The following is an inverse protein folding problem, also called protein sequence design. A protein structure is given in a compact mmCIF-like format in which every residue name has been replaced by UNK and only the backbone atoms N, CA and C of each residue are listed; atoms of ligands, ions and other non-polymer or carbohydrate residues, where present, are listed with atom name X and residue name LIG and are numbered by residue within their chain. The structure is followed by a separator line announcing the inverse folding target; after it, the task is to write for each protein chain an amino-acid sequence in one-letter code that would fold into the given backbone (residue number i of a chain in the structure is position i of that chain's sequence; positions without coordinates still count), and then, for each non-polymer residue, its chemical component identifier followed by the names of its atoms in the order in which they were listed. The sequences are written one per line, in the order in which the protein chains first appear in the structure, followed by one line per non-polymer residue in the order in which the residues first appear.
data_IF_743040438640
#
_entry.id   IF_743040438640
#
_cell.length_a   1.000
_cell.length_b   1.000
_cell.length_c   1.000
_cell.angle_alpha   90.00
_cell.angle_beta   90.00
_cell.angle_gamma   90.00
#
_symmetry.space_group_name_H-M   'P 1'
#
loop_
_entity.id
_entity.type
_entity.pdbx_description
1 polymer ?
#
# COMPACT_ATOMS: atom_id res chain seq x y z
N UNK A 1 30.86 -12.82 82.38
CA UNK A 1 29.56 -12.64 81.66
C UNK A 1 29.83 -11.52 80.25
N UNK A 2 30.16 -12.41 78.65
CA UNK A 2 30.57 -11.53 78.01
C UNK A 2 29.20 -11.99 77.21
N UNK A 3 28.61 -11.45 75.98
CA UNK A 3 27.51 -11.39 75.82
C UNK A 3 28.55 -11.77 73.85
N UNK A 4 28.12 -12.77 73.39
CA UNK A 4 28.50 -12.91 71.83
C UNK A 4 28.02 -11.96 70.93
N UNK A 5 29.04 -11.75 70.05
CA UNK A 5 28.88 -10.53 68.88
C UNK A 5 28.78 -12.02 67.37
N UNK A 6 27.57 -11.84 66.85
CA UNK A 6 27.60 -12.48 65.79
C UNK A 6 28.22 -11.75 64.78
N UNK A 7 29.49 -12.32 64.34
CA UNK A 7 30.03 -11.59 62.89
C UNK A 7 29.19 -12.17 61.56
N UNK A 8 28.23 -10.82 61.30
CA UNK A 8 27.87 -11.82 59.73
C UNK A 8 28.40 -11.41 58.67
N UNK A 9 28.98 -12.53 58.21
CA UNK A 9 30.02 -12.63 56.75
C UNK A 9 29.71 -11.98 55.58
N UNK A 10 29.86 -10.88 55.21
CA UNK A 10 29.69 -9.65 54.00
C UNK A 10 29.82 -10.49 52.75
N UNK A 11 30.93 -11.95 52.66
CA UNK A 11 31.13 -12.57 51.58
C UNK A 11 29.94 -13.37 50.86
N UNK A 12 29.16 -13.88 51.63
CA UNK A 12 28.09 -14.58 50.93
C UNK A 12 26.83 -13.45 50.41
N UNK A 13 26.77 -12.56 51.07
CA UNK A 13 25.58 -11.07 50.37
C UNK A 13 25.85 -10.40 48.59
N UNK A 14 27.23 -10.82 48.36
CA UNK A 14 27.45 -9.98 47.13
C UNK A 14 27.30 -11.03 46.13
N UNK A 15 27.28 -12.52 46.60
CA UNK A 15 27.66 -13.80 45.62
C UNK A 15 25.89 -14.24 45.28
N UNK A 16 25.10 -13.94 45.83
CA UNK A 16 23.96 -14.07 45.97
C UNK A 16 22.99 -12.37 45.56
N UNK A 17 23.52 -11.37 45.46
CA UNK A 17 22.72 -10.21 44.37
C UNK A 17 23.59 -10.55 43.35
N UNK A 18 25.15 -10.94 42.81
CA UNK A 18 25.07 -10.94 41.96
C UNK A 18 24.61 -12.26 40.80
N UNK A 19 24.26 -13.37 41.87
CA UNK A 19 23.36 -14.41 40.92
C UNK A 19 22.08 -14.12 40.41
N UNK A 20 21.43 -13.04 41.45
CA UNK A 20 20.18 -12.40 41.70
C UNK A 20 19.75 -11.92 40.25
N UNK A 21 21.09 -10.92 39.96
CA UNK A 21 21.00 -9.84 38.80
C UNK A 21 21.50 -10.76 37.71
N UNK A 22 22.07 -11.84 37.94
CA UNK A 22 22.06 -12.87 36.46
C UNK A 22 20.82 -13.33 36.33
N UNK A 23 19.93 -13.95 37.13
CA UNK A 23 18.93 -14.38 36.68
C UNK A 23 17.83 -13.38 36.28
N UNK A 24 17.96 -12.69 36.76
CA UNK A 24 16.60 -11.03 36.20
C UNK A 24 17.50 -11.04 34.57
N UNK A 25 18.27 -10.82 34.60
CA UNK A 25 19.08 -10.74 33.01
C UNK A 25 19.13 -12.01 31.79
N UNK A 26 18.42 -13.20 32.22
CA UNK A 26 18.23 -14.04 31.71
C UNK A 26 16.73 -14.24 31.66
N UNK A 27 16.04 -13.99 32.31
CA UNK A 27 14.59 -13.90 32.06
C UNK A 27 13.90 -12.60 31.39
N UNK A 28 14.76 -11.76 31.09
CA UNK A 28 14.22 -10.54 30.32
C UNK A 28 14.71 -11.12 28.76
N UNK A 29 15.82 -11.78 28.49
CA UNK A 29 16.05 -12.08 27.27
C UNK A 29 15.11 -13.09 26.53
N UNK A 30 14.09 -12.65 26.00
CA UNK A 30 12.94 -12.70 25.19
C UNK A 30 13.88 -13.52 24.21
N UNK A 31 13.54 -14.93 23.82
CA UNK A 31 14.41 -15.71 22.67
C UNK A 31 13.79 -14.25 21.38
N UNK A 32 14.77 -14.28 20.45
CA UNK A 32 14.33 -13.57 19.23
C UNK A 32 14.14 -14.48 18.89
N UNK A 33 12.61 -14.52 18.43
CA UNK A 33 12.27 -15.21 17.51
C UNK A 33 13.05 -15.25 15.64
N UNK A 34 13.12 -15.79 15.00
CA UNK A 34 14.01 -15.79 14.05
C UNK A 34 12.42 -15.26 13.17
N UNK A 35 12.46 -14.02 12.29
CA UNK A 35 11.86 -13.75 11.09
C UNK A 35 11.80 -15.10 9.93
N UNK A 36 10.49 -15.48 10.17
CA UNK A 36 10.13 -16.72 9.26
C UNK A 36 9.14 -16.31 8.15
N UNK A 37 9.87 -15.95 6.89
CA UNK A 37 9.01 -15.60 5.84
C UNK A 37 8.45 -17.06 5.46
N UNK A 38 7.03 -16.81 4.65
CA UNK A 38 6.11 -18.43 4.23
C UNK A 38 5.69 -17.77 2.89
N UNK A 39 5.64 -18.64 1.71
CA UNK A 39 4.75 -18.58 0.80
C UNK A 39 3.37 -18.83 1.41
N UNK A 40 2.54 -18.53 1.47
CA UNK A 40 0.80 -19.36 2.00
C UNK A 40 0.28 -19.57 0.61
N UNK A 41 0.52 -18.99 -0.85
CA UNK A 41 -0.07 -19.33 -1.63
C UNK A 41 0.94 -18.93 -2.99
N UNK A 42 1.33 -19.92 -4.42
CA UNK A 42 1.85 -19.16 -5.06
C UNK A 42 0.75 -19.52 -6.35
N UNK A 43 0.72 -18.23 -6.77
CA UNK A 43 -0.19 -18.68 -8.43
C UNK A 43 0.49 -19.24 -9.55
N UNK A 44 -0.84 -20.30 -10.25
CA UNK A 44 -0.03 -21.02 -11.25
C UNK A 44 -0.70 -20.66 -12.62
N UNK A 45 -1.26 -19.20 -12.37
CA UNK A 45 -1.89 -18.86 -14.01
C UNK A 45 -3.07 -19.80 -14.39
N UNK A 46 -3.64 -19.27 -15.62
CA UNK A 46 -4.33 -19.73 -15.61
C UNK A 46 -6.27 -19.83 -15.13
N UNK A 47 -6.29 -20.80 -14.60
CA UNK A 47 -7.77 -20.86 -14.04
C UNK A 47 -7.32 -20.06 -12.52
N UNK A 48 -6.77 -20.54 -11.95
CA UNK A 48 -5.64 -20.14 -10.44
C UNK A 48 -5.46 -18.51 -10.25
N UNK A 49 -5.97 -17.60 -11.87
CA UNK A 49 -5.19 -16.27 -11.34
C UNK A 49 -3.83 -16.17 -11.90
N UNK A 50 -3.17 -14.79 -11.73
CA UNK A 50 -1.65 -14.78 -11.53
C UNK A 50 -1.59 -13.00 -11.40
N UNK A 51 -0.85 -12.92 -10.85
CA UNK A 51 -0.48 -11.19 -10.87
C UNK A 51 -1.85 -10.41 -9.55
N UNK A 52 -1.40 -11.03 -8.58
CA UNK A 52 -2.16 -10.74 -7.61
C UNK A 52 -1.83 -9.30 -7.14
N UNK A 53 -3.20 -8.76 -6.89
CA UNK A 53 -3.11 -7.18 -6.20
C UNK A 53 -2.99 -7.26 -4.57
N UNK A 54 -3.24 -6.23 -4.25
CA UNK A 54 -3.18 -5.86 -2.77
C UNK A 54 -4.01 -6.63 -1.85
N UNK A 55 -4.01 -7.12 -0.47
CA UNK A 55 -4.57 -7.93 -0.13
C UNK A 55 -5.40 -7.29 1.24
N UNK A 56 -6.85 -7.64 1.12
CA UNK A 56 -7.53 -7.51 2.73
C UNK A 56 -7.34 -8.69 3.71
N UNK A 57 -7.19 -8.29 5.11
CA UNK A 57 -7.53 -9.48 6.23
C UNK A 57 -8.92 -9.65 6.85
N UNK A 58 -9.65 -10.40 7.21
CA UNK A 58 -10.94 -10.50 8.00
C UNK A 58 -10.53 -10.77 9.20
N UNK A 59 -11.16 -10.58 10.14
CA UNK A 59 -11.23 -11.05 11.94
C UNK A 59 -10.57 -12.55 12.20
N UNK A 60 -10.38 -13.48 10.91
CA UNK A 60 -10.64 -14.45 10.98
C UNK A 60 -9.25 -15.42 10.59
N UNK A 61 -8.21 -14.39 10.02
CA UNK A 61 -7.18 -14.40 9.89
C UNK A 61 -7.20 -14.69 8.42
N UNK A 62 -8.70 -14.80 7.56
CA UNK A 62 -8.39 -15.27 5.91
C UNK A 62 -8.44 -14.28 5.01
N UNK A 63 -7.35 -14.09 4.17
CA UNK A 63 -6.80 -13.52 3.05
C UNK A 63 -7.72 -13.21 1.70
N UNK A 64 -7.85 -12.02 1.31
CA UNK A 64 -8.94 -11.59 0.33
C UNK A 64 -7.94 -11.10 -0.89
N UNK A 65 -8.41 -11.37 -2.18
CA UNK A 65 -7.60 -10.02 -3.27
C UNK A 65 -7.93 -10.24 -4.52
N UNK A 66 -7.51 -9.57 -5.74
CA UNK A 66 -8.05 -9.77 -7.09
C UNK A 66 -6.34 -10.35 -7.60
N UNK A 67 -6.35 -11.04 -9.11
CA UNK A 67 -5.61 -11.48 -9.75
C UNK A 67 -5.81 -10.82 -10.73
N UNK A 68 -4.69 -9.81 -11.34
CA UNK A 68 -5.20 -9.20 -12.44
C UNK A 68 -5.28 -9.84 -13.95
N UNK A 69 -4.68 -10.73 -14.16
CA UNK A 69 -5.13 -12.34 -15.41
C UNK A 69 -5.28 -13.11 -14.37
N UNK A 70 -5.52 -13.80 -15.39
CA UNK A 70 -6.10 -15.66 -15.53
C UNK A 70 -7.54 -15.77 -15.25
N UNK A 71 -7.95 -16.84 -14.49
CA UNK A 71 -9.33 -17.06 -14.69
C UNK A 71 -10.40 -17.80 -15.70
N UNK A 72 -10.36 -17.20 -16.54
CA UNK A 72 -11.11 -17.68 -17.85
C UNK A 72 -10.68 -17.56 -19.13
N UNK A 73 -9.95 -18.58 -19.81
CA UNK A 73 -9.52 -18.94 -21.11
C UNK A 73 -10.22 -18.15 -21.89
N UNK A 74 -11.25 -18.11 -22.24
CA UNK A 74 -12.07 -17.27 -23.13
C UNK A 74 -12.04 -15.67 -23.07
N UNK A 75 -11.06 -15.16 -22.04
CA UNK A 75 -11.03 -13.65 -22.02
C UNK A 75 -10.25 -13.09 -23.26
N UNK A 76 -9.03 -14.12 -24.26
CA UNK A 76 -7.87 -13.96 -25.05
C UNK A 76 -7.00 -14.09 -24.47
N UNK A 77 -6.10 -13.43 -25.21
CA UNK A 77 -4.33 -12.72 -24.58
C UNK A 77 -4.45 -12.50 -23.32
N UNK A 78 -5.04 -11.23 -23.20
CA UNK A 78 -5.71 -10.61 -21.98
C UNK A 78 -6.91 -11.25 -20.94
N UNK A 79 -6.01 -12.26 -20.14
CA UNK A 79 -7.03 -12.70 -19.07
C UNK A 79 -7.78 -11.75 -17.88
N UNK A 80 -9.13 -12.03 -18.10
CA UNK A 80 -9.84 -10.93 -17.16
C UNK A 80 -9.57 -10.86 -15.73
N UNK A 81 -8.81 -12.00 -15.08
CA UNK A 81 -8.44 -11.74 -13.70
C UNK A 81 -9.92 -12.46 -12.90
N UNK A 82 -9.66 -12.64 -11.22
CA UNK A 82 -10.18 -13.18 -10.38
C UNK A 82 -10.49 -12.66 -9.36
N UNK A 83 -11.26 -13.03 -8.25
CA UNK A 83 -11.28 -12.59 -6.98
C UNK A 83 -10.83 -14.00 -6.04
N UNK A 84 -10.08 -13.88 -5.35
CA UNK A 84 -9.31 -14.99 -4.27
C UNK A 84 -9.72 -15.03 -2.92
N UNK A 85 -10.03 -16.11 -1.87
CA UNK A 85 -9.83 -15.81 -0.47
C UNK A 85 -8.74 -16.89 -0.49
N UNK A 86 -7.40 -16.78 0.40
CA UNK A 86 -6.62 -17.57 1.08
C UNK A 86 -6.99 -17.60 2.49
N UNK A 87 -7.28 -19.00 3.06
CA UNK A 87 -7.20 -18.81 4.06
C UNK A 87 -6.45 -19.06 5.22
N UNK A 88 -6.48 -19.10 6.81
CA UNK A 88 -5.13 -19.30 7.83
C UNK A 88 -4.08 -20.45 7.30
N UNK A 89 -4.53 -21.43 7.18
CA UNK A 89 -3.76 -23.02 6.32
C UNK A 89 -3.05 -22.65 5.19
N UNK A 90 -3.41 -21.45 4.55
CA UNK A 90 -2.67 -21.52 2.96
C UNK A 90 -3.27 -21.71 1.99
N UNK A 91 -5.01 -22.69 2.37
CA UNK A 91 -5.69 -23.07 1.08
C UNK A 91 -6.64 -21.86 0.25
N UNK A 92 -6.00 -21.89 -0.65
CA UNK A 92 -6.88 -20.74 -1.87
C UNK A 92 -8.06 -21.47 -2.33
N UNK A 93 -8.84 -20.53 -3.00
CA UNK A 93 -9.96 -20.56 -3.15
C UNK A 93 -10.33 -19.45 -4.37
N UNK A 94 -10.72 -19.42 -5.43
CA UNK A 94 -11.18 -18.45 -6.65
C UNK A 94 -12.96 -18.35 -6.12
N UNK A 95 -13.40 -17.51 -5.98
CA UNK A 95 -14.62 -16.56 -5.22
C UNK A 95 -14.94 -16.60 -6.25
N UNK A 96 -14.82 -15.78 -7.69
CA UNK A 96 -15.09 -15.08 -8.81
C UNK A 96 -14.11 -14.99 -9.91
N UNK A 97 -14.62 -15.31 -11.11
CA UNK A 97 -13.99 -15.02 -12.42
C UNK A 97 -14.56 -14.04 -13.37
N UNK A 98 -13.93 -13.25 -13.67
CA UNK A 98 -14.16 -12.15 -14.47
C UNK A 98 -14.24 -12.58 -15.77
N UNK A 99 -15.22 -12.12 -16.63
CA UNK A 99 -15.71 -12.62 -17.62
C UNK A 99 -15.56 -11.75 -18.89
N UNK A 100 -15.09 -10.38 -18.92
CA UNK A 100 -14.52 -9.12 -19.16
C UNK A 100 -16.29 -8.66 -19.54
N UNK A 101 -16.29 -7.61 -20.94
CA UNK A 101 -17.35 -7.18 -21.27
C UNK A 101 -17.88 -6.29 -20.18
N UNK A 102 -19.12 -5.70 -19.38
CA UNK A 102 -20.24 -6.16 -18.90
C UNK A 102 -19.93 -5.63 -17.32
N UNK A 103 -18.96 -6.84 -16.98
CA UNK A 103 -18.39 -7.43 -15.86
C UNK A 103 -16.80 -7.27 -15.62
N UNK A 104 -16.46 -6.10 -15.98
CA UNK A 104 -14.88 -5.51 -16.56
C UNK A 104 -13.86 -6.87 -16.24
N UNK A 105 -13.00 -6.35 -16.45
CA UNK A 105 -11.72 -7.07 -16.41
C UNK A 105 -10.59 -6.49 -15.70
N UNK A 106 -9.43 -6.53 -15.29
CA UNK A 106 -8.33 -6.40 -14.65
C UNK A 106 -8.53 -6.04 -13.83
N UNK A 107 -8.66 -6.64 -12.64
CA UNK A 107 -9.42 -5.92 -11.01
C UNK A 107 -7.94 -5.83 -10.26
N UNK A 108 -7.06 -5.04 -10.53
CA UNK A 108 -5.80 -4.21 -10.10
C UNK A 108 -5.40 -3.27 -8.73
N UNK A 109 -7.18 -3.46 -8.31
CA UNK A 109 -7.46 -2.21 -7.08
C UNK A 109 -7.44 -3.28 -6.12
N UNK A 110 -7.23 -3.37 -4.78
CA UNK A 110 -7.55 -3.25 -4.05
C UNK A 110 -8.93 -3.64 -3.23
N UNK A 111 -9.19 -4.44 -2.63
CA UNK A 111 -10.68 -4.95 -2.05
C UNK A 111 -11.27 -4.14 -0.91
N UNK A 112 -12.53 -3.80 -0.66
CA UNK A 112 -13.12 -3.66 0.51
C UNK A 112 -14.06 -4.49 1.29
N UNK A 113 -13.69 -4.52 2.48
CA UNK A 113 -14.99 -5.57 2.58
C UNK A 113 -15.89 -4.87 3.89
N UNK A 114 -17.42 -5.25 3.30
CA UNK A 114 -18.20 -4.72 4.79
C UNK A 114 -18.79 -6.36 5.97
N UNK A 115 -19.51 -5.47 6.52
CA UNK A 115 -19.50 -6.69 7.61
C UNK A 115 -20.49 -7.76 7.53
N UNK A 116 -21.14 -7.54 6.75
CA UNK A 116 -22.01 -9.16 5.86
C UNK A 116 -21.02 -9.83 5.18
N UNK A 117 -19.85 -9.41 5.01
CA UNK A 117 -18.64 -10.12 4.12
C UNK A 117 -18.99 -10.07 2.68
N UNK A 118 -19.65 -8.80 2.30
CA UNK A 118 -19.32 -8.46 0.58
C UNK A 118 -17.87 -7.60 0.70
N UNK A 119 -17.31 -8.04 -0.68
CA UNK A 119 -16.21 -7.54 -1.20
C UNK A 119 -16.86 -6.42 -2.28
N UNK A 120 -15.42 -5.46 -2.03
CA UNK A 120 -16.32 -4.66 -3.47
C UNK A 120 -14.88 -4.55 -4.08
N UNK A 121 -14.64 -3.45 -5.33
CA UNK A 121 -13.67 -3.44 -5.88
C UNK A 121 -14.08 -2.60 -7.07
N UNK A 122 -12.70 -2.53 -8.06
CA UNK A 122 -12.54 -1.65 -9.25
C UNK A 122 -12.26 -2.78 -10.23
N UNK A 123 -12.37 -3.18 -11.79
CA UNK A 123 -11.72 -2.88 -13.13
C UNK A 123 -11.17 -1.48 -13.71
N UNK A 124 -10.31 -2.09 -14.09
CA UNK A 124 -10.24 -0.97 -15.51
C UNK A 124 -10.67 -1.25 -17.02
N UNK A 125 -10.97 -2.30 -17.23
CA UNK A 125 -11.81 -2.43 -18.49
C UNK A 125 -10.27 -3.01 -19.05
N UNK A 126 -11.08 -3.17 -20.65
CA UNK A 126 -9.66 -3.80 -21.10
C UNK A 126 -8.77 -2.45 -21.59
N UNK A 127 -7.95 -2.12 -20.60
CA UNK A 127 -6.75 -0.99 -21.34
C UNK A 127 -7.12 0.67 -20.90
N UNK A 128 -6.19 1.15 -20.50
CA UNK A 128 -6.10 2.59 -21.30
C UNK A 128 -7.07 3.08 -21.99
N UNK A 129 -7.33 2.45 -23.13
CA UNK A 129 -8.23 2.95 -24.00
C UNK A 129 -9.55 2.14 -24.14
N UNK A 130 -10.74 2.67 -23.79
CA UNK A 130 -12.00 2.14 -24.12
C UNK A 130 -12.26 0.73 -23.38
N UNK A 131 -12.36 0.02 -22.14
CA UNK A 131 -12.87 -0.68 -21.52
C UNK A 131 -14.00 0.05 -20.50
N UNK A 132 -14.82 -0.32 -20.39
CA UNK A 132 -16.00 -0.28 -19.62
C UNK A 132 -14.91 -0.54 -18.25
N UNK A 133 -15.21 0.40 -17.32
CA UNK A 133 -14.74 0.85 -16.15
C UNK A 133 -15.79 0.13 -14.76
N UNK A 134 -15.60 -0.78 -14.03
CA UNK A 134 -16.89 -1.15 -13.15
C UNK A 134 -16.54 -1.31 -11.71
N UNK A 135 -17.35 -0.71 -10.81
CA UNK A 135 -17.18 -0.77 -9.34
C UNK A 135 -18.12 -2.58 -9.56
N UNK A 136 -17.56 -3.90 -8.39
CA UNK A 136 -18.21 -4.72 -8.46
C UNK A 136 -19.00 -5.29 -6.58
N UNK A 137 -19.49 -5.61 -6.66
CA UNK A 137 -19.85 -6.18 -5.46
C UNK A 137 -19.89 -7.72 -5.70
N UNK A 138 -19.19 -8.88 -4.83
CA UNK A 138 -19.51 -9.89 -4.75
C UNK A 138 -19.76 -10.16 -3.32
N UNK A 139 -20.98 -11.01 -3.54
CA UNK A 139 -21.61 -11.73 -1.83
C UNK A 139 -20.57 -12.88 -1.64
N UNK A 140 -21.05 -13.27 -0.47
CA UNK A 140 -20.22 -14.03 0.23
C UNK A 140 -20.58 -15.30 -0.63
N UNK A 141 -21.71 -15.69 -1.12
CA UNK A 141 -22.49 -17.00 -2.12
C UNK A 141 -21.83 -16.68 -3.23
N UNK A 142 -21.01 -15.79 -3.64
CA UNK A 142 -20.00 -15.64 -5.40
C UNK A 142 -21.40 -14.95 -6.31
N UNK A 143 -22.06 -14.38 -5.57
CA UNK A 143 -23.10 -13.29 -6.94
C UNK A 143 -22.42 -11.88 -6.96
N UNK A 144 -21.81 -12.40 -8.25
CA UNK A 144 -21.39 -10.72 -8.22
C UNK A 144 -22.37 -9.44 -8.92
N UNK A 145 -22.34 -8.34 -8.46
CA UNK A 145 -23.03 -7.26 -9.27
C UNK A 145 -22.07 -6.20 -10.00
N UNK A 146 -22.15 -5.69 -10.88
CA UNK A 146 -21.19 -4.81 -11.43
C UNK A 146 -22.03 -3.43 -11.69
N UNK A 147 -21.49 -2.47 -11.01
CA UNK A 147 -22.26 -1.08 -11.10
C UNK A 147 -21.36 0.10 -12.66
N UNK A 148 -21.55 0.33 -13.13
CA UNK A 148 -21.33 1.29 -14.08
C UNK A 148 -20.32 3.01 -13.67
N UNK A 149 -19.51 3.08 -13.37
CA UNK A 149 -18.50 4.02 -13.07
C UNK A 149 -17.83 4.95 -13.93
N UNK A 150 -18.55 4.77 -15.41
CA UNK A 150 -17.80 5.55 -16.57
C UNK A 150 -18.97 7.13 -16.66
N UNK A 151 -17.51 7.72 -16.05
CA UNK A 151 -17.69 9.00 -15.85
C UNK A 151 -16.96 9.54 -17.54
N UNK A 152 -17.83 10.46 -18.10
CA UNK A 152 -17.05 11.31 -19.35
C UNK A 152 -15.63 11.45 -19.16
N UNK A 153 -14.87 10.59 -19.84
CA UNK A 153 -13.51 11.01 -19.96
C UNK A 153 -12.54 10.56 -18.49
N UNK A 154 -13.34 9.90 -17.32
CA UNK A 154 -12.57 8.65 -16.28
C UNK A 154 -12.26 7.25 -16.93
N UNK A 155 -11.27 7.35 -16.41
CA UNK A 155 -10.52 5.58 -16.50
C UNK A 155 -9.30 5.49 -15.81
N UNK A 156 -9.25 4.49 -15.66
CA UNK A 156 -8.16 4.00 -14.58
C UNK A 156 -8.38 3.44 -12.89
N UNK A 157 -9.35 3.21 -13.03
CA UNK A 157 -10.22 3.19 -11.62
C UNK A 157 -9.25 2.00 -11.10
N UNK A 158 -7.54 2.59 -10.35
CA UNK A 158 -6.82 1.25 -9.72
C UNK A 158 -6.20 1.60 -8.84
N UNK A 159 -7.44 2.43 -8.04
CA UNK A 159 -7.30 2.55 -6.88
C UNK A 159 -8.12 1.96 -5.75
N UNK A 160 -7.74 1.82 -4.44
CA UNK A 160 -8.49 1.08 -3.70
C UNK A 160 -10.19 2.25 -3.69
N UNK A 161 -11.10 1.46 -3.44
CA UNK A 161 -12.05 2.05 -2.75
C UNK A 161 -12.37 1.95 -1.03
N UNK A 162 -12.69 3.40 -0.80
CA UNK A 162 -13.54 3.02 1.20
C UNK A 162 -14.82 3.23 0.85
N UNK A 163 -15.05 2.35 2.39
CA UNK A 163 -16.36 2.14 2.43
C UNK A 163 -17.36 2.95 3.23
N UNK A 164 -17.79 3.22 4.14
CA UNK A 164 -19.14 3.88 4.68
C UNK A 164 -20.08 2.76 5.52
N UNK A 165 -20.45 3.01 6.48
CA UNK A 165 -21.25 2.43 7.52
C UNK A 165 -22.79 2.21 6.77
N UNK A 166 -22.79 3.02 6.08
CA UNK A 166 -24.16 3.11 4.97
C UNK A 166 -23.92 2.37 4.07
N UNK A 167 -22.57 1.49 3.55
CA UNK A 167 -21.90 1.19 2.83
C UNK A 167 -22.13 1.93 1.02
N UNK A 168 -21.89 3.09 1.18
CA UNK A 168 -21.67 4.14 0.31
C UNK A 168 -19.96 3.37 -0.42
N UNK A 169 -19.76 3.81 -1.19
CA UNK A 169 -18.19 3.34 -1.44
C UNK A 169 -17.74 4.66 -2.08
N UNK A 170 -16.42 5.34 -1.91
CA UNK A 170 -15.62 6.31 -2.31
C UNK A 170 -14.77 5.80 -3.18
N UNK A 171 -14.06 6.57 -3.81
CA UNK A 171 -12.97 6.27 -5.01
C UNK A 171 -12.96 7.80 -6.12
N UNK A 172 -11.75 7.25 -6.45
CA UNK A 172 -11.10 8.22 -7.51
C UNK A 172 -10.69 7.98 -8.70
N UNK A 173 -10.83 9.13 -9.60
CA UNK A 173 -10.12 9.06 -10.62
C UNK A 173 -8.94 9.38 -11.57
N UNK A 174 -7.84 9.19 -11.12
CA UNK A 174 -7.01 10.08 -11.48
C UNK A 174 -6.69 10.97 -13.24
N UNK A 175 -7.92 11.08 -14.03
CA UNK A 175 -8.18 11.32 -15.13
C UNK A 175 -9.76 11.90 -15.02
N UNK A 176 -9.63 12.35 -15.98
CA UNK A 176 -11.31 12.64 -16.21
C UNK A 176 -11.89 14.31 -15.52
N UNK A 177 -13.12 15.16 -15.43
CA UNK A 177 -13.25 16.01 -14.91
C UNK A 177 -13.71 16.89 -15.80
N UNK A 178 -13.06 18.38 -15.81
CA UNK A 178 -12.91 18.86 -16.84
C UNK A 178 -12.30 19.23 -17.92
N UNK A 179 -12.25 19.19 -19.55
CA UNK A 179 -11.48 19.48 -20.73
C UNK A 179 -10.87 20.09 -20.59
N UNK A 180 -10.79 21.02 -19.66
CA UNK A 180 -9.46 22.04 -19.60
C UNK A 180 -8.07 22.03 -18.72
N UNK A 181 -8.04 21.07 -17.86
CA UNK A 181 -7.06 20.63 -17.39
C UNK A 181 -5.71 20.38 -18.00
N UNK A 182 -5.60 21.77 -18.96
CA UNK A 182 -4.28 21.09 -20.26
C UNK A 182 -2.98 21.16 -19.12
N UNK A 183 -2.76 20.86 -17.73
CA UNK A 183 -1.31 20.92 -17.38
C UNK A 183 -1.06 19.65 -17.30
N UNK A 184 -1.67 18.74 -17.52
CA UNK A 184 -0.99 17.24 -17.68
C UNK A 184 -0.60 16.97 -19.03
N UNK A 185 0.83 16.31 -19.49
CA UNK A 185 0.76 15.75 -20.30
C UNK A 185 -0.11 15.01 -21.49
N UNK A 186 -0.79 14.28 -20.97
CA UNK A 186 -2.40 13.63 -21.82
C UNK A 186 -3.54 14.37 -21.98
N UNK A 187 -3.14 15.31 -21.45
CA UNK A 187 -5.05 16.19 -21.70
C UNK A 187 -5.79 15.74 -21.05
N UNK A 188 -5.86 14.68 -20.07
CA UNK A 188 -7.27 13.76 -19.72
C UNK A 188 -7.72 14.55 -18.90
N UNK A 189 -7.78 15.36 -18.78
CA UNK A 189 -8.49 15.94 -17.45
C UNK A 189 -7.37 15.93 -15.94
N UNK A 190 -7.63 16.68 -14.72
CA UNK A 190 -6.83 16.54 -13.43
C UNK A 190 -7.50 15.86 -12.55
N UNK A 191 -8.54 14.66 -12.54
CA UNK A 191 -9.10 13.53 -12.05
C UNK A 191 -10.26 14.55 -11.18
N UNK A 192 -10.95 13.17 -10.38
CA UNK A 192 -12.33 13.55 -10.06
C UNK A 192 -12.40 12.34 -8.51
N UNK A 193 -13.30 13.21 -7.74
CA UNK A 193 -13.89 12.16 -6.42
C UNK A 193 -14.51 11.74 -6.69
N UNK A 194 -15.18 10.72 -6.55
CA UNK A 194 -17.15 10.25 -6.42
C UNK A 194 -17.10 8.85 -5.17
N UNK A 195 -18.68 9.04 -5.23
CA UNK A 195 -19.37 8.59 -4.83
C UNK A 195 -19.97 7.42 -5.33
N UNK A 196 -20.45 6.35 -4.95
CA UNK A 196 -21.04 5.42 -5.40
C UNK A 196 -21.95 5.05 -4.44
N UNK A 197 -23.56 4.45 -4.51
CA UNK A 197 -24.45 4.13 -3.26
C UNK A 197 -24.49 2.98 -3.64
N UNK A 198 -25.15 2.11 -2.77
CA UNK A 198 -25.49 0.86 -2.55
C UNK A 198 -26.34 0.34 -3.46
N UNK A 199 -27.32 1.49 -4.09
CA UNK A 199 -28.05 1.27 -5.16
C UNK A 199 -27.42 1.53 -6.72
N UNK A 200 -26.15 1.38 -6.75
CA UNK A 200 -25.14 1.89 -7.88
C UNK A 200 -25.21 3.42 -8.88
N UNK A 201 -26.18 4.81 -7.92
CA UNK A 201 -25.82 5.54 -7.98
C UNK A 201 -24.64 5.97 -8.02
N UNK A 202 -24.08 6.70 -9.15
CA UNK A 202 -22.58 7.30 -9.35
C UNK A 202 -23.01 8.75 -9.42
N UNK A 203 -22.01 9.56 -8.06
CA UNK A 203 -22.05 11.15 -7.91
C UNK A 203 -20.34 11.49 -7.89
N UNK A 204 -20.32 12.56 -8.89
CA UNK A 204 -18.83 13.21 -8.50
C UNK A 204 -18.88 14.31 -7.33
N UNK A 205 -18.48 14.17 -7.05
CA UNK A 205 -18.07 15.07 -5.36
C UNK A 205 -16.96 15.56 -5.79
N UNK A 206 -15.86 15.56 -5.96
CA UNK A 206 -14.82 16.90 -6.71
C UNK A 206 -14.32 16.44 -7.98
N UNK A 207 -14.07 17.42 -8.64
CA UNK A 207 -13.35 17.36 -9.91
C UNK A 207 -12.15 18.61 -9.96
N UNK A 208 -10.82 17.97 -9.65
CA UNK A 208 -9.74 18.46 -9.74
C UNK A 208 -9.17 19.54 -10.49
N UNK A 209 -8.64 21.00 -10.35
CA UNK A 209 -7.91 22.01 -11.34
C UNK A 209 -7.18 21.88 -11.49
N UNK A 210 -5.71 21.62 -10.92
CA UNK A 210 -4.75 21.45 -10.46
C UNK A 210 -4.05 22.47 -9.46
N UNK A 211 -4.49 23.66 -9.08
CA UNK A 211 -4.31 24.25 -7.64
C UNK A 211 -4.61 23.39 -6.48
N UNK A 212 -5.63 22.12 -6.52
CA UNK A 212 -6.05 21.51 -5.61
C UNK A 212 -5.26 19.95 -5.73
N UNK A 213 -4.70 20.21 -6.49
CA UNK A 213 -4.16 18.76 -6.75
C UNK A 213 -4.93 17.99 -8.21
N UNK A 214 -3.76 17.62 -8.81
CA UNK A 214 -4.05 16.84 -10.33
C UNK A 214 -3.55 15.07 -10.05
N UNK A 215 -4.26 14.16 -10.94
CA UNK A 215 -4.08 12.83 -11.16
C UNK A 215 -4.45 11.83 -9.51
N UNK A 216 -5.45 12.22 -8.91
CA UNK A 216 -5.49 11.80 -7.40
C UNK A 216 -4.88 10.38 -7.92
N UNK A 217 -4.51 9.56 -6.92
CA UNK A 217 -3.96 8.15 -6.57
C UNK A 217 -3.64 7.92 -5.27
N UNK A 218 -3.92 6.56 -5.10
CA UNK A 218 -3.39 5.76 -3.85
C UNK A 218 -4.85 5.47 -3.06
N UNK A 219 -5.91 5.65 -3.51
CA UNK A 219 -7.19 5.67 -2.91
C UNK A 219 -7.63 7.01 -1.47
N UNK A 220 -8.80 6.51 -1.12
CA UNK A 220 -9.30 7.73 -0.08
C UNK A 220 -9.46 7.20 1.18
N UNK A 221 -9.10 7.56 2.39
CA UNK A 221 -9.56 7.44 3.68
C UNK A 221 -10.93 8.13 4.12
N UNK A 222 -11.48 7.64 4.87
CA UNK A 222 -12.95 8.18 6.04
C UNK A 222 -12.42 8.69 7.21
N UNK A 223 -12.89 9.41 7.63
CA UNK A 223 -12.68 9.63 9.04
C UNK A 223 -14.48 9.12 9.73
N UNK A 224 -14.61 9.38 11.20
CA UNK A 224 -16.02 8.85 11.68
C UNK A 224 -16.88 10.16 11.73
N UNK A 225 -16.73 11.23 10.77
CA UNK A 225 -17.33 12.10 10.64
C UNK A 225 -18.03 11.92 8.78
N UNK A 226 -17.48 11.73 7.94
CA UNK A 226 -17.77 11.25 6.69
C UNK A 226 -17.07 12.29 6.19
N UNK A 227 -15.97 12.63 6.28
CA UNK A 227 -14.79 13.55 5.60
C UNK A 227 -13.51 12.25 4.98
N UNK A 228 -13.47 12.86 3.63
CA UNK A 228 -12.41 12.29 3.02
C UNK A 228 -11.28 12.65 2.85
N UNK A 229 -10.26 11.64 2.84
CA UNK A 229 -8.78 12.12 2.61
C UNK A 229 -8.19 11.68 1.47
N UNK A 230 -7.44 11.97 1.18
CA UNK A 230 -6.56 11.84 -0.14
C UNK A 230 -5.11 12.25 -0.33
N UNK A 231 -4.52 11.81 -1.46
CA UNK A 231 -3.27 12.48 -2.24
C UNK A 231 -3.66 12.70 -3.66
N UNK A 232 -2.99 13.77 -4.11
CA UNK A 232 -2.90 14.24 -5.80
C UNK A 232 -1.51 13.85 -5.95
N UNK A 233 -1.12 13.08 -7.08
CA UNK A 233 0.68 13.20 -7.20
C UNK A 233 1.20 13.91 -7.76
N UNK A 234 0.08 15.21 -8.20
CA UNK A 234 1.07 16.17 -8.82
C UNK A 234 -0.17 17.28 -8.53
N UNK A 235 -0.02 18.78 -9.20
CA UNK A 235 -0.96 19.84 -8.66
C UNK A 235 -0.86 20.78 -7.36
N UNK A 236 -0.98 21.37 -6.99
CA UNK A 236 -0.69 22.18 -5.92
C UNK A 236 -0.41 23.60 -6.41
N UNK A 237 1.70 23.58 -5.71
CA UNK A 237 2.40 24.69 -5.77
C UNK A 237 2.75 24.41 -7.57
N UNK A 238 2.32 25.09 -8.25
CA UNK A 238 2.44 24.68 -9.88
C UNK A 238 3.90 25.20 -9.81
N UNK A 239 4.79 25.76 -9.11
CA UNK A 239 5.94 26.42 -9.57
C UNK A 239 6.99 25.37 -9.64
N UNK A 240 6.80 23.91 -8.83
CA UNK A 240 7.15 22.35 -8.23
C UNK A 240 7.35 22.31 -9.56
N UNK A 241 7.66 21.28 -10.05
CA UNK A 241 8.27 20.39 -11.24
C UNK A 241 8.16 19.30 -10.42
N UNK A 242 6.92 18.12 -11.01
CA UNK A 242 7.15 16.56 -10.35
C UNK A 242 8.30 15.69 -11.49
N UNK A 243 8.24 14.78 -11.26
CA UNK A 243 8.83 13.53 -12.40
C UNK A 243 7.89 12.10 -11.67
N UNK A 244 7.19 11.80 -12.57
CA UNK A 244 6.71 11.00 -12.46
C UNK A 244 5.94 9.76 -13.92
N UNK A 245 5.96 8.60 -14.07
CA UNK A 245 5.37 7.88 -14.82
C UNK A 245 6.69 8.28 -15.93
N UNK A 246 8.03 8.63 -15.87
CA UNK A 246 8.57 9.26 -16.41
C UNK A 246 8.33 10.76 -17.40
N UNK A 247 7.29 11.28 -17.03
CA UNK A 247 6.98 12.50 -17.62
C UNK A 247 7.18 13.76 -16.58
N UNK A 248 7.42 15.00 -17.26
CA UNK A 248 7.71 16.77 -15.76
C UNK A 248 6.25 16.52 -15.84
N UNK A 249 5.31 16.66 -14.79
CA UNK A 249 4.06 17.48 -14.43
C UNK A 249 4.31 18.53 -13.70
N UNK A 250 3.52 19.88 -13.97
CA UNK A 250 3.58 20.29 -13.04
C UNK A 250 2.88 20.61 -11.37
N UNK A 251 3.23 20.80 -10.44
CA UNK A 251 2.77 20.71 -9.25
C UNK A 251 3.69 19.31 -8.61
N UNK A 252 3.98 19.68 -7.08
CA UNK A 252 5.08 18.00 -6.88
C UNK A 252 3.41 17.23 -5.81
N UNK A 253 2.38 17.82 -6.02
CA UNK A 253 1.09 17.14 -5.64
C UNK A 253 0.53 17.40 -4.11
N UNK A 254 -0.03 17.00 -3.88
CA UNK A 254 -1.00 17.50 -2.21
C UNK A 254 -1.49 16.72 -1.85
N UNK A 255 -1.87 16.66 -0.03
CA UNK A 255 -2.56 16.37 0.74
C UNK A 255 -4.19 17.38 0.99
N UNK A 256 -5.14 15.98 0.57
CA UNK A 256 -6.36 16.98 0.66
C UNK A 256 -7.44 16.41 1.44
N UNK A 257 -8.19 16.99 2.12
CA UNK A 257 -9.75 17.12 2.70
C UNK A 257 -10.64 17.36 2.04
N UNK A 258 -11.38 16.47 1.73
CA UNK A 258 -12.93 16.69 0.95
C UNK A 258 -13.98 16.52 2.44
N UNK A 259 -14.80 17.78 2.62
CA UNK A 259 -15.68 17.64 3.82
C UNK A 259 -16.92 17.01 3.47
N UNK A 260 -17.93 16.22 4.44
CA UNK A 260 -19.02 16.21 4.20
C UNK A 260 -20.40 17.01 3.63
N UNK A 261 -19.82 18.63 3.87
CA UNK A 261 -20.51 19.24 2.70
C UNK A 261 -19.83 19.63 1.13
N UNK A 262 -19.01 18.89 0.93
CA UNK A 262 -18.30 18.65 -0.54
C UNK A 262 -17.17 19.76 -0.37
N UNK A 263 -16.81 20.38 0.05
CA UNK A 263 -15.51 21.22 0.21
C UNK A 263 -14.52 20.62 0.67
N UNK A 264 -13.92 21.08 -0.64
CA UNK A 264 -12.41 20.32 -0.20
C UNK A 264 -11.56 21.81 -0.19
N UNK A 265 -10.89 20.97 0.88
CA UNK A 265 -9.14 21.89 0.97
C UNK A 265 -8.48 21.50 1.07
N UNK A 266 -7.03 21.92 0.53
CA UNK A 266 -5.46 21.42 0.97
C UNK A 266 -5.17 21.45 2.14
N UNK A 267 -4.52 20.36 2.62
CA UNK A 267 -3.85 20.11 3.84
C UNK A 267 -2.68 20.86 3.27
N UNK A 268 -1.58 19.91 2.46
CA UNK A 268 -0.66 20.31 2.48
C UNK A 268 -0.52 20.15 0.71
N UNK A 269 0.50 21.30 0.35
CA UNK A 269 0.84 21.51 -1.16
C UNK A 269 2.59 20.93 -0.99
N UNK A 270 3.25 19.70 -1.72
CA UNK A 270 4.57 19.68 -1.54
C UNK A 270 5.07 20.34 -2.55
N UNK A 271 6.63 20.65 -2.20
CA UNK A 271 7.56 21.44 -2.90
C UNK A 271 8.48 20.93 -3.91
N UNK A 272 8.93 19.56 -3.33
CA UNK A 272 9.49 18.88 -4.25
C UNK A 272 10.93 18.65 -3.74
N UNK A 273 11.15 19.17 -2.54
CA UNK A 273 12.69 19.55 -1.63
C UNK A 273 12.44 18.38 -0.41
N UNK A 274 12.67 19.16 0.66
CA UNK A 274 12.54 18.42 2.49
C UNK A 274 11.30 17.53 2.44
N UNK A 275 10.44 18.01 1.90
CA UNK A 275 8.85 17.48 2.29
C UNK A 275 8.55 16.44 1.19
N UNK A 276 9.39 16.38 0.05
CA UNK A 276 9.13 15.35 -0.91
C UNK A 276 7.85 15.71 -1.69
N UNK A 277 7.41 14.73 -2.75
CA UNK A 277 6.84 15.48 -4.21
C UNK A 277 6.38 13.83 -4.17
N UNK A 278 4.89 13.77 -5.66
CA UNK A 278 4.56 12.73 -5.94
C UNK A 278 4.15 12.08 -4.36
N UNK A 279 2.94 12.06 -3.52
CA UNK A 279 2.65 11.38 -2.89
C UNK A 279 1.47 10.31 -3.14
N UNK A 280 1.37 8.95 -2.42
CA UNK A 280 1.25 7.88 -3.25
C UNK A 280 0.11 7.61 -1.85
N UNK A 281 -0.72 8.88 -1.45
CA UNK A 281 -2.05 7.92 -0.73
C UNK A 281 -1.52 7.95 0.36
N UNK A 282 -2.74 8.43 1.61
CA UNK A 282 -2.37 8.16 3.03
C UNK A 282 -3.50 6.79 4.01
N UNK A 283 -3.11 7.07 4.76
CA UNK A 283 -3.80 5.92 5.93
C UNK A 283 -4.48 7.08 7.13
N UNK A 284 -5.69 6.65 7.81
CA UNK A 284 -5.70 7.92 9.24
C UNK A 284 -5.85 6.42 10.19
N UNK A 285 -4.85 7.60 11.72
CA UNK A 285 -5.52 6.55 12.57
C UNK A 285 -6.82 7.47 13.64
N UNK A 286 -7.41 6.55 14.72
CA UNK A 286 -8.42 7.03 15.25
C UNK A 286 -7.99 8.50 16.34
N UNK A 287 -7.07 9.31 15.96
CA UNK A 287 -6.65 10.73 16.37
C UNK A 287 -7.22 11.38 15.25
N UNK A 288 -7.42 10.72 14.35
CA UNK A 288 -7.44 11.86 13.02
C UNK A 288 -6.19 12.38 12.51
N UNK A 289 -4.82 11.76 12.42
CA UNK A 289 -3.37 11.91 11.89
C UNK A 289 -3.58 11.17 10.73
N UNK A 290 -2.93 11.74 9.91
CA UNK A 290 -3.02 11.07 8.56
C UNK A 290 -1.41 10.67 8.44
N UNK A 291 -1.15 9.94 7.38
CA UNK A 291 0.05 9.42 7.37
C UNK A 291 0.51 8.52 5.59
N UNK A 292 1.71 9.27 5.63
CA UNK A 292 1.72 9.25 3.82
C UNK A 292 3.20 8.91 3.49
N UNK A 293 3.90 8.69 2.49
CA UNK A 293 4.59 8.30 1.35
C UNK A 293 4.34 9.12 0.43
N UNK A 294 6.18 10.10 0.39
CA UNK A 294 6.03 11.09 -1.13
C UNK A 294 7.16 10.23 -1.35
N UNK A 295 6.90 10.20 -3.04
CA UNK A 295 7.79 9.30 -3.44
C UNK A 295 9.28 9.48 -4.19
N UNK A 296 9.35 10.79 -4.29
CA UNK A 296 10.62 11.56 -4.77
C UNK A 296 10.56 12.92 -3.73
N UNK A 297 12.19 13.45 -3.63
CA UNK A 297 12.02 14.43 -2.85
C UNK A 297 12.71 13.98 -1.75
N UNK A 298 12.94 15.04 -0.49
CA UNK A 298 13.56 14.72 0.69
C UNK A 298 14.95 14.96 0.84
N UNK A 299 15.27 15.27 -0.05
CA UNK A 299 16.87 15.57 -0.17
C UNK A 299 17.36 17.30 -0.62
N UNK A 300 18.00 17.68 0.43
CA UNK A 300 18.53 18.94 0.26
C UNK A 300 20.38 18.91 -0.54
N UNK A 301 20.60 18.12 -0.09
CA UNK A 301 22.06 17.44 0.29
C UNK A 301 23.25 18.14 -1.46
N UNK A 302 22.17 17.16 -2.37
CA UNK A 302 23.65 17.56 -3.73
C UNK A 302 22.82 18.51 -4.35
N UNK A 303 22.55 19.42 -4.11
CA UNK A 303 22.89 20.65 -5.17
C UNK A 303 22.73 20.71 -6.75
N UNK A 304 23.12 19.48 -7.46
CA UNK A 304 22.44 19.28 -8.64
C UNK A 304 20.97 18.58 -8.19
N UNK A 305 20.37 18.94 -9.17
CA UNK A 305 18.71 18.56 -9.47
C UNK A 305 18.55 17.29 -9.95
N UNK A 306 18.81 16.35 -8.77
CA UNK A 306 18.58 14.94 -8.63
C UNK A 306 16.99 15.08 -9.16
N UNK A 307 16.44 15.37 -10.20
CA UNK A 307 14.81 14.96 -10.08
C UNK A 307 14.04 13.80 -9.50
N UNK A 308 14.72 13.19 -8.80
CA UNK A 308 14.55 12.05 -7.90
C UNK A 308 15.06 11.58 -6.76
N UNK A 309 14.67 12.43 -5.67
CA UNK A 309 15.09 12.22 -4.08
C UNK A 309 14.36 10.98 -4.24
N UNK A 310 14.85 10.31 -2.76
CA UNK A 310 14.79 9.37 -2.14
C UNK A 310 13.39 8.94 -1.18
N UNK A 311 12.37 10.13 -1.47
CA UNK A 311 11.14 10.14 -0.78
C UNK A 311 11.46 10.50 0.76
N UNK A 312 10.03 10.29 1.17
CA UNK A 312 9.57 10.42 2.53
C UNK A 312 8.35 10.04 3.21
N UNK A 313 8.44 9.78 4.41
CA UNK A 313 7.13 9.35 5.12
C UNK A 313 6.90 10.89 5.80
N UNK A 314 5.55 10.50 5.85
CA UNK A 314 5.33 12.25 6.33
C UNK A 314 3.76 12.01 6.83
N UNK A 315 3.41 13.19 8.20
CA UNK A 315 2.43 13.24 8.74
C UNK A 315 1.02 14.46 8.68
N UNK A 316 0.30 14.31 8.52
CA UNK A 316 -0.88 15.78 8.49
C UNK A 316 -0.97 15.19 10.23
N UNK A 317 -1.00 15.67 11.22
CA UNK A 317 -1.98 16.19 12.26
C UNK A 317 -3.14 16.15 11.99
N UNK A 318 -4.01 16.01 13.00
CA UNK A 318 -5.54 16.08 13.26
C UNK A 318 -6.04 17.93 13.16
N UNK A 319 -4.76 18.77 13.35
CA UNK A 319 -4.98 20.14 13.70
C UNK A 319 -4.32 20.64 12.08
N UNK A 320 -4.13 19.75 11.07
CA UNK A 320 -3.89 20.27 9.80
C UNK A 320 -2.24 20.48 9.69
N UNK A 321 -1.55 20.23 11.01
CA UNK A 321 0.07 20.56 10.91
C UNK A 321 0.56 19.67 9.97
N UNK A 322 1.56 19.58 8.59
CA UNK A 322 2.30 18.61 8.40
C UNK A 322 4.22 18.68 9.01
N UNK A 323 4.26 17.43 8.79
CA UNK A 323 5.84 17.05 9.01
C UNK A 323 6.24 15.87 8.32
N UNK A 324 7.95 15.84 8.07
CA UNK A 324 8.65 14.67 7.85
C UNK A 324 8.72 13.71 8.91
N UNK A 325 8.66 12.39 8.60
CA UNK A 325 9.05 11.43 9.76
C UNK A 325 10.21 10.76 9.96
N UNK A 326 10.40 10.58 8.24
CA UNK A 326 11.54 10.05 8.08
C UNK A 326 11.94 10.28 6.22
N UNK A 327 13.39 10.10 6.21
CA UNK A 327 13.44 10.81 4.89
C UNK A 327 14.59 9.43 4.21
N UNK A 328 14.64 8.96 3.18
CA UNK A 328 15.18 7.98 2.89
C UNK A 328 16.34 8.38 1.97
N UNK A 329 17.57 8.35 2.58
CA UNK A 329 18.94 8.30 1.88
C UNK A 329 19.18 7.72 1.30
N UNK A 330 19.85 8.13 0.20
CA UNK A 330 20.68 7.83 -1.10
C UNK A 330 21.82 6.72 -1.30
N UNK A 331 21.47 5.52 -1.50
CA UNK A 331 22.79 4.77 -1.46
C UNK A 331 23.70 4.91 -2.63
N UNK A 332 24.60 5.70 -2.20
CA UNK A 332 25.64 5.63 -3.24
C UNK A 332 26.59 4.61 -3.25
N UNK A 333 26.95 3.74 -2.85
CA UNK A 333 27.99 2.81 -3.15
C UNK A 333 27.63 1.37 -1.98
N UNK A 334 27.04 -0.14 -3.11
CA UNK A 334 26.78 -0.87 -2.53
C UNK A 334 27.39 -1.67 -1.76
N UNK A 335 27.28 -2.54 -0.91
CA UNK A 335 26.11 -2.66 0.18
C UNK A 335 25.30 -1.40 0.56
N UNK A 336 24.50 -1.04 -0.06
CA UNK A 336 23.49 -0.30 1.15
C UNK A 336 23.35 -0.64 2.43
N UNK A 337 23.24 0.43 3.14
CA UNK A 337 23.16 0.14 5.03
C UNK A 337 21.50 0.37 5.44
N UNK A 338 20.84 -0.43 6.08
CA UNK A 338 19.87 0.56 6.22
C UNK A 338 19.20 1.68 6.39
N UNK A 339 17.97 1.79 5.53
CA UNK A 339 17.38 3.46 5.43
C UNK A 339 18.09 4.13 4.37
N UNK A 340 18.93 3.18 3.11
CA UNK A 340 19.78 3.77 2.14
C UNK A 340 18.73 3.36 1.14
N UNK A 341 18.33 3.74 0.01
CA UNK A 341 18.27 3.46 -1.37
C UNK A 341 18.17 4.44 -2.78
N UNK A 342 18.25 3.33 -3.12
CA UNK A 342 18.81 4.10 -4.77
C UNK A 342 17.45 5.34 -5.45
N UNK A 343 16.57 4.04 -5.41
CA UNK A 343 15.08 4.77 -6.04
C UNK A 343 14.10 4.24 -5.38
N UNK A 344 13.63 4.25 -4.59
CA UNK A 344 12.16 4.63 -4.35
C UNK A 344 11.11 3.92 -4.92
N UNK A 345 10.98 2.90 -5.88
CA UNK A 345 10.16 3.21 -7.18
C UNK A 345 8.88 2.46 -6.38
N UNK A 346 7.75 2.79 -5.94
CA UNK A 346 6.67 2.19 -5.93
C UNK A 346 6.61 1.90 -4.37
N UNK A 347 6.91 2.55 -3.69
CA UNK A 347 6.24 2.14 -1.79
C UNK A 347 5.08 2.42 -1.87
N UNK A 348 4.72 1.14 -1.45
CA UNK A 348 2.65 1.06 -1.69
C UNK A 348 2.69 1.60 -0.20
N UNK A 349 1.00 1.57 -0.23
CA UNK A 349 0.96 2.03 0.88
C UNK A 349 1.24 1.57 2.16
N UNK A 350 1.42 2.73 3.13
CA UNK A 350 1.09 2.30 4.78
C UNK A 350 0.98 1.91 5.65
N UNK A 351 0.93 0.52 6.65
CA UNK A 351 0.12 -0.04 7.20
C UNK A 351 0.25 0.91 9.12
N UNK A 352 -0.53 0.83 9.49
CA UNK A 352 -0.11 1.26 11.21
C UNK A 352 -0.51 0.30 12.25
N UNK A 353 0.62 0.16 13.26
CA UNK A 353 0.09 -0.97 13.98
C UNK A 353 -0.83 -0.12 15.24
N UNK A 354 -1.06 -0.86 16.57
CA UNK A 354 -1.61 -0.69 17.55
C UNK A 354 -0.66 0.06 18.35
N UNK A 355 0.62 -0.18 18.26
CA UNK A 355 1.68 0.85 18.90
C UNK A 355 1.98 2.07 18.47
N UNK A 356 1.57 2.43 17.21
CA UNK A 356 1.63 3.65 16.24
C UNK A 356 2.85 3.46 15.14
N UNK A 357 3.71 2.14 15.29
CA UNK A 357 4.61 1.94 14.03
C UNK A 357 4.29 1.72 12.79
N UNK A 358 5.02 2.35 11.67
CA UNK A 358 4.54 2.37 10.15
C UNK A 358 5.59 1.53 9.60
N UNK A 359 4.52 0.41 8.72
CA UNK A 359 5.03 -0.37 8.10
C UNK A 359 4.74 0.16 6.44
N UNK A 360 5.72 -0.48 5.87
CA UNK A 360 5.71 -0.31 3.98
C UNK A 360 6.49 -0.77 3.43
N UNK A 361 6.43 -0.95 2.04
CA UNK A 361 7.32 -1.71 0.88
C UNK A 361 8.19 -0.84 0.35
N UNK A 362 9.39 -1.26 0.16
CA UNK A 362 10.31 -0.55 -1.03
C UNK A 362 10.86 -1.67 -1.67
N UNK A 363 10.60 -0.84 -3.04
CA UNK A 363 10.51 -2.00 -4.49
C UNK A 363 11.73 -1.64 -5.48
N UNK A 364 13.06 -1.02 -4.57
CA UNK A 364 14.18 -0.73 -4.79
C UNK A 364 15.14 -1.88 -5.10
N UNK A 365 16.04 -2.58 -5.56
CA UNK A 365 16.99 -3.42 -6.03
C UNK A 365 18.19 -2.93 -5.08
N UNK A 366 17.78 -2.26 -4.59
CA UNK A 366 19.08 -1.64 -3.36
C UNK A 366 18.98 -2.21 -1.83
N UNK A 367 17.35 -2.96 -1.82
CA UNK A 367 17.88 -3.88 -0.56
C UNK A 367 18.76 -4.91 -0.69
N UNK A 368 19.27 -5.85 -0.01
CA UNK A 368 20.23 -6.44 0.23
C UNK A 368 19.89 -7.80 -0.64
N UNK A 369 18.90 -7.96 -1.75
CA UNK A 369 18.56 -9.43 -2.18
C UNK A 369 18.26 -8.69 -3.08
N UNK A 370 17.85 -7.51 -3.68
CA UNK A 370 17.71 -6.68 -5.38
C UNK A 370 15.89 -7.19 -5.45
N UNK A 371 15.44 -7.35 -4.73
CA UNK A 371 14.06 -7.68 -4.58
C UNK A 371 12.80 -6.52 -4.47
N UNK A 372 13.74 -5.51 -3.21
CA UNK A 372 12.47 -4.29 -2.48
C UNK A 372 12.69 -5.31 -1.27
N UNK A 373 12.50 -4.75 -0.15
CA UNK A 373 12.22 -4.63 1.33
C UNK A 373 10.67 -4.26 2.01
N UNK A 374 10.32 -5.29 3.24
CA UNK A 374 9.37 -4.35 3.64
C UNK A 374 10.29 -4.16 5.11
N UNK A 375 10.05 -2.49 5.66
CA UNK A 375 10.67 -1.75 6.32
C UNK A 375 9.41 -1.26 7.49
N UNK A 376 9.62 -1.13 8.98
CA UNK A 376 9.22 -0.62 9.70
C UNK A 376 9.76 0.26 9.79
N UNK A 377 8.93 1.34 10.46
CA UNK A 377 9.46 3.24 11.17
C UNK A 377 8.63 2.81 12.48
N UNK A 378 9.54 3.16 13.31
CA UNK A 378 8.86 3.36 14.76
C UNK A 378 8.46 4.82 15.73
N UNK A 379 7.90 4.53 16.41
CA UNK A 379 7.29 6.17 16.92
C UNK A 379 8.28 7.30 16.85
N UNK A 380 9.23 6.85 17.00
CA UNK A 380 10.71 7.65 17.03
C UNK A 380 11.50 8.30 15.60
N UNK A 381 10.83 7.43 14.62
CA UNK A 381 11.05 7.41 13.44
C UNK A 381 12.57 6.98 12.96
N UNK A 382 12.86 5.64 13.62
CA UNK A 382 14.20 4.57 13.16
C UNK A 382 13.30 3.99 12.46
N UNK A 383 13.79 3.48 11.11
CA UNK A 383 13.79 2.59 10.22
C UNK A 383 14.34 1.18 10.47
N UNK A 384 13.71 0.11 10.73
CA UNK A 384 14.00 -1.54 10.45
C UNK A 384 14.10 -1.66 9.52
N UNK A 385 14.58 -2.41 8.78
CA UNK A 385 14.40 -3.34 7.37
C UNK A 385 14.12 -4.65 8.16
N UNK A 386 12.91 -5.13 7.62
CA UNK A 386 12.31 -6.45 8.32
C UNK A 386 12.61 -7.87 7.59
N UNK A 387 12.54 -7.54 6.25
CA UNK A 387 13.13 -8.41 5.51
C UNK A 387 13.06 -8.09 3.94
N UNK A 388 14.50 -8.75 3.24
CA UNK A 388 14.98 -8.21 2.25
C UNK A 388 13.80 -9.29 1.18
N UNK A 389 13.48 -9.38 0.05
CA UNK A 389 13.15 -10.00 -1.07
C UNK A 389 14.13 -10.34 -2.03
N UNK A 390 14.01 -11.27 -1.92
CA UNK A 390 14.65 -12.04 -3.47
C UNK A 390 14.59 -11.54 -4.99
N UNK A 391 15.65 -10.44 -5.46
CA UNK A 391 15.14 -9.81 -6.71
C UNK A 391 14.53 -10.98 -7.65
N UNK A 392 14.15 -10.73 -9.42
CA UNK A 392 13.91 -11.05 -10.25
C UNK A 392 14.29 -12.64 -10.65
N UNK A 393 15.62 -12.98 -10.63
CA UNK A 393 16.27 -14.40 -11.02
C UNK A 393 17.05 -15.27 -9.65
N UNK A 394 16.69 -15.01 -7.97
CA UNK A 394 17.19 -15.40 -7.18
C UNK A 394 16.26 -16.83 -6.04
N UNK A 395 15.40 -16.23 -6.26
CA UNK A 395 14.23 -17.07 -5.15
C UNK A 395 12.82 -16.94 -5.54
N UNK A 396 12.29 -18.21 -4.59
CA UNK A 396 10.67 -18.12 -4.79
C UNK A 396 9.68 -17.20 -4.18
N UNK A 397 10.55 -16.17 -3.24
CA UNK A 397 9.72 -15.08 -2.32
C UNK A 397 9.28 -13.86 -3.38
N UNK A 398 9.65 -13.59 -4.62
CA UNK A 398 8.88 -13.09 -5.05
C UNK A 398 9.53 -11.24 -5.29
N UNK A 399 9.25 -10.69 -6.33
CA UNK A 399 9.37 -9.17 -6.05
C UNK A 399 8.37 -8.15 -6.73
N UNK A 400 8.43 -7.11 -6.33
CA UNK A 400 7.59 -6.39 -6.49
C UNK A 400 6.25 -6.30 -5.50
N UNK A 401 6.18 -6.02 -4.50
CA UNK A 401 4.82 -6.40 -3.43
C UNK A 401 4.02 -5.10 -3.76
N UNK A 402 2.75 -5.71 -3.78
CA UNK A 402 1.90 -4.86 -4.10
C UNK A 402 1.21 -4.08 -2.81
N UNK A 403 1.48 -4.84 -1.66
CA UNK A 403 0.64 -4.52 -0.32
C UNK A 403 0.67 -4.85 0.70
N UNK A 404 0.90 -5.10 2.02
CA UNK A 404 0.61 -4.90 3.23
C UNK A 404 -0.69 -5.23 4.19
N UNK A 405 -0.54 -5.92 4.81
CA UNK A 405 -1.63 -6.00 6.14
C UNK A 405 -1.34 -6.39 6.90
N UNK A 406 -1.45 -6.49 8.97
CA UNK A 406 -0.86 -6.27 9.95
C UNK A 406 -2.14 -7.76 10.01
N UNK A 407 -1.65 -8.36 11.10
CA UNK A 407 -2.20 -9.63 11.73
C UNK A 407 -2.25 -9.15 13.40
N UNK A 408 -3.47 -9.41 14.05
CA UNK A 408 -3.61 -9.00 15.21
C UNK A 408 -2.35 -9.33 16.42
N UNK A 409 -1.44 -10.14 15.96
CA UNK A 409 -0.34 -10.57 16.46
C UNK A 409 1.10 -9.72 15.90
N UNK A 410 0.83 -9.01 15.34
CA UNK A 410 1.94 -8.02 14.67
C UNK A 410 2.64 -8.71 13.36
N UNK A 411 2.32 -10.16 13.25
CA UNK A 411 2.52 -10.62 11.74
C UNK A 411 2.24 -9.96 10.76
N UNK A 412 3.38 -9.83 9.65
CA UNK A 412 2.88 -8.90 8.71
C UNK A 412 2.44 -9.65 6.98
N UNK A 413 1.09 -9.69 6.95
CA UNK A 413 0.34 -10.35 5.68
C UNK A 413 1.41 -9.40 4.31
N UNK A 414 1.08 -10.14 3.03
CA UNK A 414 1.03 -9.32 1.74
C UNK A 414 0.66 -10.28 0.44
N UNK A 415 0.84 -9.78 -0.83
CA UNK A 415 1.46 -10.03 -2.07
C UNK A 415 2.38 -9.89 -2.65
N UNK A 416 3.06 -10.48 -3.69
CA UNK A 416 3.86 -10.03 -4.73
C UNK A 416 3.34 -10.15 -5.91
N UNK A 417 3.57 -9.38 -7.12
CA UNK A 417 3.40 -9.32 -8.25
C UNK A 417 3.69 -10.13 -9.07
N UNK A 418 4.77 -10.39 -9.05
CA UNK A 418 5.53 -11.98 -9.60
C UNK A 418 6.69 -12.79 -8.43
N UNK A 419 6.81 -13.72 -8.82
CA UNK A 419 7.21 -14.68 -7.86
C UNK A 419 6.87 -15.81 -7.62
N UNK A 420 7.06 -17.06 -6.91
CA UNK A 420 6.74 -18.72 -6.73
C UNK A 420 7.82 -19.57 -7.46
N UNK A 421 7.52 -20.84 -7.85
CA UNK A 421 8.09 -21.40 -8.70
C UNK A 421 7.94 -21.09 -10.20
N UNK A 422 9.09 -21.51 -10.60
CA UNK A 422 10.26 -21.09 -12.23
C UNK A 422 9.11 -21.44 -12.93
N UNK A 423 8.77 -22.30 -12.87
CA UNK A 423 7.88 -23.98 -13.52
C UNK A 423 6.11 -23.78 -13.94
N UNK A 424 5.90 -22.48 -13.28
CA UNK A 424 4.30 -22.34 -13.32
C UNK A 424 3.76 -21.57 -14.56
N UNK A 425 2.96 -21.64 -15.62
CA UNK A 425 2.30 -21.89 -16.60
C UNK A 425 2.01 -20.02 -16.69
N UNK A 426 2.76 -19.00 -16.36
CA UNK A 426 2.36 -17.41 -16.46
C UNK A 426 3.53 -17.48 -17.37
N UNK A 427 4.40 -18.40 -18.20
CA UNK A 427 4.87 -18.29 -19.57
C UNK A 427 4.11 -18.48 -20.68
N UNK A 428 2.51 -18.28 -20.64
CA UNK A 428 1.78 -18.72 -21.42
C UNK A 428 1.36 -16.39 -21.74
N UNK A 429 1.40 -15.93 -20.68
CA UNK A 429 0.85 -14.52 -19.95
C UNK A 429 2.15 -13.39 -20.27
N UNK A 430 3.53 -14.39 -20.56
CA UNK A 430 4.75 -13.25 -20.88
C UNK A 430 5.45 -13.57 -20.03
N UNK A 431 5.20 -13.97 -18.70
CA UNK A 431 5.87 -13.65 -17.48
C UNK A 431 6.77 -14.79 -16.92
N UNK A 432 8.26 -14.65 -16.91
CA UNK A 432 9.14 -15.49 -17.16
C UNK A 432 9.54 -16.24 -15.42
N UNK A 433 8.99 -14.92 -14.77
CA UNK A 433 9.17 -15.20 -13.38
C UNK A 433 8.28 -15.13 -12.21
N UNK A 434 7.11 -16.37 -12.51
CA UNK A 434 5.97 -16.35 -11.66
C UNK A 434 5.03 -16.02 -12.14
N UNK A 435 3.78 -16.35 -11.25
CA UNK A 435 2.74 -15.90 -11.24
C UNK A 435 2.17 -14.86 -10.04
N UNK A 436 2.76 -14.47 -9.03
CA UNK A 436 3.16 -13.96 -8.02
C UNK A 436 2.45 -14.78 -6.39
N UNK A 437 2.52 -14.29 -5.74
CA UNK A 437 2.36 -15.14 -4.70
C UNK A 437 1.68 -14.10 -3.42
N UNK A 438 1.04 -14.78 -2.09
CA UNK A 438 0.53 -14.33 -1.55
C UNK A 438 1.57 -15.22 0.26
N UNK A 439 1.98 -14.20 0.94
CA UNK A 439 3.00 -14.54 1.96
C UNK A 439 2.48 -14.27 3.09
N UNK A 440 3.34 -14.36 4.01
CA UNK A 440 2.74 -14.69 6.05
C UNK A 440 4.34 -14.08 6.21
N UNK A 441 4.88 -13.12 7.13
CA UNK A 441 6.03 -13.07 7.64
C UNK A 441 5.68 -12.72 8.76
N UNK A 442 6.60 -13.66 10.17
CA UNK A 442 6.42 -13.29 11.36
C UNK A 442 7.33 -12.50 11.81
N UNK A 443 6.57 -11.28 12.26
CA UNK A 443 7.47 -9.67 12.67
C UNK A 443 7.27 -9.81 14.32
N UNK A 444 8.66 -10.57 14.76
CA UNK A 444 8.93 -10.12 16.44
C UNK A 444 10.01 -9.20 16.52
#
# INVERSE_FOLDING_TARGET
MFPNQFSVNLRNTRAVALLALLLAVVVAARPARAQTYTVLHAFAGGTDGAVPGPIIRDAQGNLYGTTRFGGIPSCGEDTCGTVYKVDSAGNETVLYRFEGGSNGSDPIAGLVRDAAGNLYGTTQGNGFIGGAAVAFKLDPNGQETSFDIASPNACCFDSPLALDAQGNLYGMSPFGGVPNCNLNSFQLGCGTLFKLSPTGEFTVLHIFNGLDGMQPEGGVVLDGKGNLYGTANFGGDLTCESLGYGYREPGCGTVYKLDSSGKLTVLHSFTGRVDGSFPLGVIIDSAGNLYGIAQNGGDEVNGDNSEYGNGTVFKVDANGQFSVLFTFIPCTQPPCTQGQVRNPVFASHLVRDSGGNLYGLEQSNDCAKGGGCLFRIDTKGNLTDLYDFEGENEGPDGFTAMGVVLGSDGDVYGSMFLGGPPETACADDGFTNGCGTVFHLTAH
#
